data_IF_435509365965
#
_entry.id   IF_435509365965
#
_cell.length_a   1.000
_cell.length_b   1.000
_cell.length_c   1.000
_cell.angle_alpha   90.00
_cell.angle_beta   90.00
_cell.angle_gamma   90.00
#
_symmetry.space_group_name_H-M   'P 1'
#
loop_
_entity.id
_entity.type
_entity.pdbx_description
1 polymer ?
#
# COMPACT_ATOMS: atom_id res chain seq x y z
N UNK A 1 -24.50 -16.83 -24.18
CA UNK A 1 -23.79 -16.02 -23.85
C UNK A 1 -22.74 -16.36 -22.50
N UNK A 2 -21.62 -16.53 -22.36
CA UNK A 2 -21.09 -17.47 -21.05
C UNK A 2 -19.77 -16.09 -20.50
N UNK A 3 -20.30 -15.89 -19.57
CA UNK A 3 -19.57 -14.88 -19.13
C UNK A 3 -18.42 -15.31 -18.41
N UNK A 4 -17.66 -15.00 -19.11
CA UNK A 4 -15.85 -16.00 -18.84
C UNK A 4 -15.07 -14.35 -17.93
N UNK A 5 -14.85 -15.12 -16.60
CA UNK A 5 -14.20 -14.19 -15.43
C UNK A 5 -12.61 -14.03 -16.01
N UNK A 6 -12.39 -13.18 -16.05
CA UNK A 6 -11.07 -11.85 -16.84
C UNK A 6 -10.49 -12.45 -15.54
N UNK A 7 -8.89 -12.39 -16.08
CA UNK A 7 -8.17 -12.39 -15.41
C UNK A 7 -7.63 -11.17 -15.03
N UNK A 8 -6.38 -11.11 -14.05
CA UNK A 8 -6.24 -9.99 -13.59
C UNK A 8 -5.56 -9.02 -14.58
N UNK A 9 -4.89 -9.62 -15.50
CA UNK A 9 -4.18 -8.88 -16.75
C UNK A 9 -5.27 -8.12 -17.64
N UNK A 10 -6.13 -9.28 -17.77
CA UNK A 10 -7.44 -8.47 -18.67
C UNK A 10 -8.58 -7.52 -18.04
N UNK A 11 -8.58 -7.77 -16.57
CA UNK A 11 -9.46 -6.45 -16.52
C UNK A 11 -8.29 -5.26 -15.88
N UNK A 12 -7.07 -4.65 -15.83
CA UNK A 12 -6.50 -4.06 -15.63
C UNK A 12 -6.21 -3.76 -17.30
N UNK A 13 -6.23 -4.52 -18.64
CA UNK A 13 -6.39 -3.72 -19.99
C UNK A 13 -7.85 -3.19 -19.94
N UNK A 14 -9.08 -3.53 -19.87
CA UNK A 14 -10.61 -3.02 -20.04
C UNK A 14 -10.85 -2.22 -18.98
N UNK A 15 -10.38 -1.60 -17.74
CA UNK A 15 -10.63 -0.96 -16.89
C UNK A 15 -9.96 0.72 -17.07
N UNK A 16 -8.92 1.16 -18.23
CA UNK A 16 -8.42 1.94 -18.17
C UNK A 16 -7.55 2.36 -17.23
N UNK A 17 -6.76 1.56 -15.95
CA UNK A 17 -6.43 1.75 -14.77
C UNK A 17 -4.74 1.34 -15.47
N UNK A 18 -4.93 2.37 -16.24
CA UNK A 18 -3.11 2.16 -16.97
C UNK A 18 -2.12 1.91 -15.13
N UNK A 19 -2.41 1.16 -14.26
CA UNK A 19 -1.47 1.53 -12.76
C UNK A 19 -0.32 -0.21 -12.95
N UNK A 20 0.90 0.01 -13.67
CA UNK A 20 1.54 -0.83 -14.04
C UNK A 20 1.58 -1.41 -12.80
N UNK A 21 2.23 -3.17 -12.58
CA UNK A 21 2.53 -3.56 -11.04
C UNK A 21 3.92 -3.07 -10.82
N UNK A 22 4.55 -2.31 -11.37
CA UNK A 22 6.25 -1.51 -11.50
C UNK A 22 6.07 -0.28 -10.86
N UNK A 23 5.06 0.95 -11.33
CA UNK A 23 4.30 1.55 -10.68
C UNK A 23 4.02 1.44 -8.84
N UNK A 24 3.46 0.34 -8.61
CA UNK A 24 2.90 -0.41 -7.60
C UNK A 24 4.32 -0.42 -6.69
N UNK A 25 4.92 -0.63 -7.06
CA UNK A 25 6.57 -1.68 -5.99
C UNK A 25 7.21 -0.10 -6.04
N UNK A 26 7.49 0.97 -7.00
CA UNK A 26 7.92 1.74 -7.72
C UNK A 26 7.14 3.07 -5.90
N UNK A 27 6.11 2.79 -5.85
CA UNK A 27 5.30 3.82 -4.70
C UNK A 27 5.13 3.60 -3.45
N UNK A 28 5.47 2.01 -3.63
CA UNK A 28 5.45 0.86 -1.74
C UNK A 28 7.24 1.36 -1.18
N UNK A 29 7.87 1.50 -2.38
CA UNK A 29 9.49 1.60 -2.16
C UNK A 29 9.22 3.40 -1.56
N UNK A 30 8.87 3.79 -2.24
CA UNK A 30 8.77 5.60 -1.33
C UNK A 30 8.21 5.49 0.03
N UNK A 31 7.38 4.87 0.12
CA UNK A 31 6.61 4.63 1.58
C UNK A 31 7.44 4.05 2.51
N UNK A 32 8.47 2.43 2.12
CA UNK A 32 8.95 2.15 3.03
C UNK A 32 10.34 3.36 3.25
N UNK A 33 10.86 3.66 2.25
CA UNK A 33 11.82 5.11 2.25
C UNK A 33 11.60 6.23 3.79
N UNK A 34 10.33 6.09 3.36
CA UNK A 34 9.56 7.42 4.31
C UNK A 34 9.03 7.04 5.81
N UNK A 35 8.85 5.68 6.06
CA UNK A 35 8.42 4.97 7.04
C UNK A 35 10.31 4.48 7.89
N UNK A 36 11.29 4.50 7.10
CA UNK A 36 12.28 4.75 7.47
C UNK A 36 13.29 6.02 8.31
N UNK A 37 12.55 7.06 7.52
CA UNK A 37 12.83 7.87 8.07
C UNK A 37 12.44 8.74 9.39
N UNK A 38 10.97 8.58 9.66
CA UNK A 38 10.03 8.45 10.32
C UNK A 38 10.70 7.35 11.67
N UNK A 39 10.75 5.90 11.65
CA UNK A 39 11.94 4.98 12.30
C UNK A 39 13.01 5.85 13.00
N UNK A 40 13.84 6.34 12.31
CA UNK A 40 15.15 7.19 12.70
C UNK A 40 15.01 8.15 13.49
N UNK A 41 13.96 9.38 13.12
CA UNK A 41 14.05 10.55 14.05
C UNK A 41 13.07 9.77 15.68
N UNK A 42 11.92 9.52 15.34
CA UNK A 42 11.31 8.73 16.26
C UNK A 42 11.47 7.75 17.41
N UNK A 43 11.91 7.36 18.43
CA UNK A 43 12.52 6.10 19.04
C UNK A 43 11.01 5.38 19.26
N UNK A 44 9.91 5.59 18.89
CA UNK A 44 8.96 5.00 19.10
C UNK A 44 8.60 4.38 18.02
N UNK A 45 9.51 4.16 16.64
CA UNK A 45 9.35 3.44 15.52
C UNK A 45 10.41 2.67 15.61
N UNK A 46 11.56 2.77 16.32
CA UNK A 46 12.83 1.81 16.02
C UNK A 46 12.71 0.70 16.15
N UNK A 47 13.04 0.23 15.37
CA UNK A 47 13.11 -1.47 14.82
C UNK A 47 11.76 -2.50 14.71
N UNK A 48 10.73 -1.30 14.47
CA UNK A 48 9.57 -1.35 13.68
C UNK A 48 9.59 -1.61 12.27
N UNK A 49 8.68 -2.45 11.78
CA UNK A 49 8.75 -2.61 10.23
C UNK A 49 7.85 -1.65 9.76
N UNK A 50 8.50 -1.45 8.22
CA UNK A 50 7.57 -0.65 7.72
C UNK A 50 6.08 -0.34 7.64
N UNK A 51 5.69 -1.36 7.01
CA UNK A 51 4.32 -1.98 6.64
C UNK A 51 3.41 -0.60 8.07
N UNK A 52 4.01 -1.21 9.36
CA UNK A 52 3.56 -1.12 10.68
C UNK A 52 3.51 0.17 10.89
N UNK A 53 4.77 1.02 10.40
CA UNK A 53 5.06 2.73 10.48
C UNK A 53 4.60 3.35 9.40
N UNK A 54 4.12 2.69 8.38
CA UNK A 54 2.70 3.13 7.44
C UNK A 54 1.51 3.13 7.55
N UNK A 55 1.33 2.02 8.61
CA UNK A 55 -0.53 1.68 9.00
C UNK A 55 -0.71 2.56 10.40
N UNK A 56 0.52 3.12 11.03
CA UNK A 56 0.34 4.04 12.45
C UNK A 56 0.47 5.12 12.31
N UNK A 57 0.97 5.74 11.41
CA UNK A 57 1.86 7.14 11.55
C UNK A 57 0.77 8.04 10.64
N UNK A 58 -0.14 8.84 11.24
CA UNK A 58 -1.05 9.83 10.38
C UNK A 58 -0.03 10.34 9.34
N UNK A 59 0.80 11.03 9.12
CA UNK A 59 1.01 11.33 8.19
C UNK A 59 1.71 10.14 6.89
N UNK A 60 1.91 9.10 6.86
CA UNK A 60 1.72 7.68 6.08
C UNK A 60 0.39 7.48 5.74
N UNK A 61 0.13 7.34 6.47
CA UNK A 61 -1.45 6.43 6.72
C UNK A 61 -2.50 7.01 5.70
N UNK A 62 -2.41 8.35 5.20
CA UNK A 62 -3.60 9.02 4.38
C UNK A 62 -2.98 8.42 3.36
N UNK A 63 -1.77 9.12 2.55
CA UNK A 63 -0.84 9.05 1.88
C UNK A 63 -1.22 6.88 1.43
N UNK A 64 -0.74 6.51 2.30
CA UNK A 64 -0.80 4.96 1.86
C UNK A 64 -2.00 4.45 1.48
N UNK A 65 -3.03 4.72 2.17
CA UNK A 65 -4.53 4.09 1.99
C UNK A 65 -4.91 4.58 0.55
N UNK A 66 -4.48 5.82 0.47
CA UNK A 66 -5.22 6.35 -1.39
C UNK A 66 -4.41 5.58 -2.54
N UNK A 67 -3.13 5.41 -2.43
CA UNK A 67 -2.28 4.76 -3.27
C UNK A 67 -2.78 3.37 -3.16
N UNK A 68 -2.85 2.52 -2.18
CA UNK A 68 -3.60 1.19 -2.11
C UNK A 68 -4.93 0.80 -2.70
N UNK A 69 -5.93 2.22 -2.29
CA UNK A 69 -6.93 2.30 -3.37
C UNK A 69 -7.61 2.57 -4.98
N UNK A 70 -5.96 3.50 -5.00
CA UNK A 70 -5.72 3.54 -6.63
C UNK A 70 -5.59 2.22 -7.45
N UNK A 71 -4.71 1.27 -6.58
CA UNK A 71 -4.95 0.07 -6.85
C UNK A 71 -5.98 -1.18 -6.90
N UNK A 72 -7.00 -0.95 -6.29
CA UNK A 72 -7.95 -1.58 -5.95
C UNK A 72 -8.09 -2.81 -4.94
N UNK A 73 -7.37 -2.03 -4.03
CA UNK A 73 -7.46 -3.30 -2.98
C UNK A 73 -7.40 -3.01 -1.13
N UNK A 74 -8.33 -1.76 -0.86
CA UNK A 74 -9.52 -1.43 -0.46
C UNK A 74 -8.12 -0.95 1.01
N UNK A 75 -7.77 -0.27 0.74
CA UNK A 75 -6.70 0.55 1.49
C UNK A 75 -6.56 1.15 3.03
N UNK A 76 -7.69 1.24 3.18
CA UNK A 76 -8.31 1.27 4.60
C UNK A 76 -8.01 0.47 5.70
N UNK A 77 -8.52 -0.96 4.61
CA UNK A 77 -8.57 -2.25 5.38
C UNK A 77 -7.36 -2.70 5.43
N UNK A 78 -6.80 -2.60 4.08
CA UNK A 78 -4.96 -3.10 3.91
C UNK A 78 -4.57 -2.77 5.08
N UNK A 79 -4.41 -1.41 5.31
CA UNK A 79 -3.41 -0.54 6.76
C UNK A 79 -4.17 -1.23 7.50
N UNK A 80 -5.39 -1.55 8.44
CA UNK A 80 -6.01 -2.30 9.26
C UNK A 80 -5.03 -3.07 9.61
N UNK A 81 -5.02 -4.49 8.30
CA UNK A 81 -4.34 -5.65 8.67
C UNK A 81 -3.09 -5.58 9.00
N UNK A 82 -2.08 -4.59 8.05
CA UNK A 82 -0.64 -4.00 8.23
C UNK A 82 -0.05 -3.86 9.46
N UNK A 83 -1.21 -2.82 10.18
CA UNK A 83 -1.06 -2.43 12.05
C UNK A 83 -0.96 -3.75 13.20
N UNK A 84 -1.85 -4.95 12.35
CA UNK A 84 -1.91 -6.21 13.04
C UNK A 84 -1.31 -6.93 12.63
N UNK A 85 -0.47 -7.62 11.38
CA UNK A 85 0.31 -8.56 11.03
C UNK A 85 1.83 -8.28 11.45
N UNK A 86 2.28 -6.67 11.56
CA UNK A 86 3.80 -6.59 11.75
C UNK A 86 3.94 -5.71 13.06
N UNK A 87 3.05 -5.70 14.10
CA UNK A 87 3.00 -4.80 15.14
C UNK A 87 3.98 -5.38 16.13
#
# INVERSE_FOLDING_TARGET
MTIRELNMEEVTSVSGANLNRVDFIQYMKGVEQMANLYAAVNPAYAGKDWHYIAAVEPGLMGGTSQLIDMFGYAGKESLANWARDYA
#
